data_IF_271179843610
#
_entry.id   IF_271179843610
#
_cell.length_a   1.000
_cell.length_b   1.000
_cell.length_c   1.000
_cell.angle_alpha   90.00
_cell.angle_beta   90.00
_cell.angle_gamma   90.00
#
_symmetry.space_group_name_H-M   'P 1'
#
loop_
_entity.id
_entity.type
_entity.pdbx_description
1 polymer ?
#
# COMPACT_ATOMS: atom_id res chain seq x y z
N UNK A 1 -14.33 25.39 -7.92
CA UNK A 1 -13.03 24.51 -8.00
C UNK A 1 -13.13 23.93 -9.16
N UNK A 2 -12.23 24.15 -10.26
CA UNK A 2 -12.03 23.03 -11.44
C UNK A 2 -12.17 21.86 -11.34
N UNK A 3 -12.62 21.74 -12.37
CA UNK A 3 -12.57 20.00 -13.02
C UNK A 3 -10.72 18.90 -12.93
N UNK A 4 -10.18 19.75 -13.02
CA UNK A 4 -8.89 19.54 -13.09
C UNK A 4 -8.66 19.08 -11.30
N UNK A 5 -8.49 20.19 -10.89
CA UNK A 5 -8.34 19.90 -9.39
C UNK A 5 -8.66 18.51 -9.00
N UNK A 6 -10.28 18.28 -9.24
CA UNK A 6 -11.00 17.06 -9.16
C UNK A 6 -10.04 15.87 -9.15
N UNK A 7 -10.04 15.87 -10.32
CA UNK A 7 -8.96 15.39 -11.07
C UNK A 7 -7.47 14.59 -10.59
N UNK A 8 -6.72 15.95 -10.12
CA UNK A 8 -5.50 15.40 -9.00
C UNK A 8 -5.75 15.10 -8.25
N UNK A 9 -6.89 15.48 -6.89
CA UNK A 9 -7.18 15.23 -5.41
C UNK A 9 -7.29 13.30 -5.42
N UNK A 10 -7.98 12.88 -7.01
CA UNK A 10 -8.52 11.25 -7.17
C UNK A 10 -7.14 10.82 -7.53
N UNK A 11 -6.67 11.24 -8.53
CA UNK A 11 -5.55 10.70 -8.65
C UNK A 11 -4.19 10.58 -7.57
N UNK A 12 -4.34 11.48 -6.95
CA UNK A 12 -3.26 11.73 -5.64
C UNK A 12 -3.92 10.73 -4.71
N UNK A 13 -5.12 10.34 -4.63
CA UNK A 13 -5.57 9.76 -3.67
C UNK A 13 -5.06 7.65 -3.99
N UNK A 14 -5.98 7.82 -5.45
CA UNK A 14 -5.06 6.25 -5.81
C UNK A 14 -3.70 6.03 -5.75
N UNK A 15 -2.70 7.10 -5.93
CA UNK A 15 -1.77 6.95 -5.56
C UNK A 15 -0.85 6.53 -4.64
N UNK A 16 -1.96 6.67 -3.41
CA UNK A 16 -1.26 6.74 -1.96
C UNK A 16 -1.98 5.42 -1.73
N UNK A 17 -3.03 4.92 -2.37
CA UNK A 17 -3.27 3.87 -1.79
C UNK A 17 -2.52 2.53 -2.79
N UNK A 18 -2.04 2.95 -4.08
CA UNK A 18 -1.07 2.40 -4.76
C UNK A 18 -0.20 2.25 -3.96
N UNK A 19 0.69 3.27 -3.44
CA UNK A 19 2.28 3.54 -2.68
C UNK A 19 1.88 2.20 -1.58
N UNK A 20 0.59 2.15 -0.94
CA UNK A 20 0.99 1.45 0.64
C UNK A 20 1.13 0.05 -0.30
N UNK A 21 0.61 -0.25 -1.26
CA UNK A 21 0.46 -1.95 -2.08
C UNK A 21 1.84 -2.00 -2.61
N UNK A 22 2.11 -0.92 -2.82
CA UNK A 22 3.86 -1.49 -3.00
C UNK A 22 4.75 -1.49 -2.20
N UNK A 23 4.76 -0.98 -1.06
CA UNK A 23 5.24 -0.53 0.25
C UNK A 23 5.40 -2.51 0.71
N UNK A 24 3.79 -3.17 1.03
CA UNK A 24 3.07 -4.47 1.37
C UNK A 24 4.02 -5.50 0.25
N UNK A 25 4.04 -5.29 -0.79
CA UNK A 25 4.66 -6.14 -1.77
C UNK A 25 5.87 -6.31 -1.81
N UNK A 26 6.66 -5.43 -1.76
CA UNK A 26 8.16 -5.29 -1.24
C UNK A 26 8.88 -6.00 -0.37
N UNK A 27 7.84 -5.43 1.30
CA UNK A 27 7.93 -5.73 1.98
C UNK A 27 7.85 -7.21 2.89
N UNK A 28 6.94 -7.88 1.91
CA UNK A 28 6.91 -9.15 1.73
C UNK A 28 7.86 -10.16 0.73
N UNK A 29 8.20 -9.78 -0.11
CA UNK A 29 9.71 -9.78 -1.13
C UNK A 29 10.70 -10.23 0.06
N UNK A 30 10.96 -9.08 0.78
CA UNK A 30 12.02 -9.28 1.98
C UNK A 30 11.85 -10.46 2.78
N UNK A 31 10.89 -10.15 3.18
CA UNK A 31 10.28 -11.58 4.24
C UNK A 31 10.48 -12.70 4.01
N UNK A 32 9.78 -12.53 2.67
CA UNK A 32 10.19 -13.94 1.99
C UNK A 32 11.46 -14.31 1.56
N UNK A 33 12.11 -13.19 1.47
CA UNK A 33 13.74 -14.08 1.15
C UNK A 33 14.15 -14.37 2.70
N UNK A 34 13.65 -13.81 3.37
CA UNK A 34 14.40 -13.95 4.90
C UNK A 34 13.85 -15.06 5.46
N UNK A 35 12.69 -15.36 5.38
CA UNK A 35 11.81 -16.82 6.28
C UNK A 35 12.40 -17.96 5.16
N UNK A 36 12.18 -17.75 3.98
CA UNK A 36 11.68 -19.29 2.91
C UNK A 36 13.20 -19.22 2.32
N UNK A 37 14.12 -18.40 1.51
CA UNK A 37 15.41 -18.97 0.57
C UNK A 37 16.30 -18.90 1.24
N UNK A 38 16.62 -17.53 2.78
CA UNK A 38 17.94 -17.44 3.30
C UNK A 38 17.99 -16.81 4.64
N UNK A 39 16.93 -17.69 5.54
CA UNK A 39 17.22 -17.64 7.01
C UNK A 39 18.19 -17.16 7.78
N UNK A 40 19.68 -16.82 7.50
CA UNK A 40 21.02 -16.43 8.11
C UNK A 40 20.81 -15.25 7.39
N UNK A 41 20.27 -14.94 6.31
CA UNK A 41 20.19 -13.30 6.07
C UNK A 41 20.03 -12.48 6.76
N UNK A 42 20.88 -11.11 6.95
CA UNK A 42 20.49 -10.02 7.39
C UNK A 42 20.37 -9.11 6.41
N UNK A 43 19.22 -8.83 6.31
CA UNK A 43 19.53 -7.66 5.24
C UNK A 43 19.77 -6.28 5.45
N UNK A 44 20.71 -5.48 5.01
CA UNK A 44 21.08 -3.91 5.15
C UNK A 44 21.75 -4.09 6.63
N UNK A 45 22.10 -5.38 7.26
CA UNK A 45 23.44 -5.10 8.22
C UNK A 45 24.41 -3.81 7.86
N UNK A 46 25.13 -3.41 8.92
CA UNK A 46 24.47 -3.47 10.58
C UNK A 46 23.49 -2.14 10.40
N UNK A 47 23.14 -1.73 9.36
CA UNK A 47 22.04 -0.59 9.89
C UNK A 47 20.35 -0.59 9.98
N UNK A 48 20.17 -2.09 9.37
CA UNK A 48 18.81 -2.42 9.60
C UNK A 48 19.14 -3.41 10.73
N UNK A 49 18.31 -3.27 12.20
CA UNK A 49 18.66 -4.27 13.09
C UNK A 49 18.35 -5.68 12.53
N UNK A 50 17.07 -5.77 12.24
CA UNK A 50 16.64 -7.46 11.78
C UNK A 50 15.68 -6.91 10.46
N UNK A 51 15.90 -8.36 9.72
CA UNK A 51 14.33 -8.01 8.99
C UNK A 51 13.14 -8.31 9.18
N UNK A 52 12.61 -8.96 10.24
CA UNK A 52 11.41 -8.93 10.82
C UNK A 52 10.75 -7.47 10.62
N UNK A 53 11.47 -6.47 11.35
CA UNK A 53 11.08 -5.46 11.20
C UNK A 53 9.68 -4.89 9.79
N UNK A 54 10.28 -5.32 9.02
CA UNK A 54 9.28 -5.25 7.64
C UNK A 54 7.75 -5.46 8.15
N UNK A 55 7.69 -6.20 8.91
CA UNK A 55 6.00 -6.60 8.97
C UNK A 55 5.43 -5.50 9.69
N UNK A 56 5.99 -4.45 10.37
CA UNK A 56 5.59 -2.74 10.94
C UNK A 56 5.40 -2.05 9.84
N UNK A 57 6.41 -2.08 8.87
CA UNK A 57 6.64 -1.67 7.57
C UNK A 57 4.84 -1.89 6.42
N UNK A 58 4.27 -3.24 6.77
CA UNK A 58 3.27 -3.77 6.17
C UNK A 58 1.76 -3.08 7.20
N UNK A 59 2.28 -3.34 8.08
CA UNK A 59 1.63 -2.77 9.14
C UNK A 59 0.84 -0.77 8.87
N UNK A 60 1.96 -0.57 9.21
CA UNK A 60 1.93 0.86 8.36
C UNK A 60 1.10 1.68 7.05
N UNK A 61 1.43 0.83 5.80
CA UNK A 61 1.02 0.73 4.63
C UNK A 61 -0.44 0.12 4.71
N UNK A 62 -1.14 -0.96 5.65
CA UNK A 62 -2.32 -0.93 5.79
C UNK A 62 -3.10 -0.45 6.58
N UNK A 63 -3.03 0.64 7.68
CA UNK A 63 -3.47 1.72 8.10
C UNK A 63 -3.37 2.91 7.17
N UNK A 64 -2.59 3.12 6.19
CA UNK A 64 -2.54 4.37 5.51
C UNK A 64 -3.40 4.09 4.19
N UNK A 65 -3.88 2.64 3.83
CA UNK A 65 -4.86 2.57 2.99
C UNK A 65 -6.22 3.16 2.88
N UNK A 66 -6.67 3.07 4.46
CA UNK A 66 -8.57 3.49 4.38
C UNK A 66 -8.76 5.54 4.52
N UNK A 67 -7.23 6.06 4.78
CA UNK A 67 -7.20 7.07 5.24
C UNK A 67 -6.99 7.86 3.84
N UNK A 68 -6.14 7.10 2.84
CA UNK A 68 -5.58 7.35 1.12
C UNK A 68 -7.78 7.18 0.43
N UNK A 69 -7.80 5.95 0.65
CA UNK A 69 -9.36 6.22 -0.40
C UNK A 69 -10.35 6.86 0.71
N UNK A 70 -10.56 7.60 1.70
CA UNK A 70 -11.21 8.90 2.28
C UNK A 70 -11.00 9.96 1.63
N UNK A 71 -9.47 10.40 1.27
CA UNK A 71 -9.01 11.25 0.23
C UNK A 71 -10.40 11.75 -0.79
N UNK A 72 -10.02 10.47 -2.01
CA UNK A 72 -10.78 10.34 -3.19
C UNK A 72 -12.32 10.26 -3.12
N UNK A 73 -12.90 9.81 -1.97
CA UNK A 73 -14.07 9.24 -1.83
C UNK A 73 -14.96 11.21 -1.53
N UNK A 74 -14.08 11.89 -0.93
CA UNK A 74 -14.78 13.19 -0.41
C UNK A 74 -14.71 13.87 -1.76
N UNK A 75 -14.51 13.62 -2.99
CA UNK A 75 -14.27 14.40 -4.32
C UNK A 75 -16.02 13.49 -4.89
N UNK A 76 -17.08 14.46 -5.05
CA UNK A 76 -18.17 13.51 -5.79
C UNK A 76 -17.48 14.03 -7.32
N UNK A 77 -16.57 13.12 -7.38
CA UNK A 77 -16.59 12.72 -9.06
C UNK A 77 -17.87 11.72 -9.46
N UNK A 78 -18.58 12.78 -10.17
CA UNK A 78 -20.22 11.69 -10.81
C UNK A 78 -19.33 10.15 -11.14
N UNK A 79 -20.24 9.03 -11.10
CA UNK A 79 -20.07 8.35 -11.75
C UNK A 79 -19.17 8.25 -13.77
N UNK A 80 -18.19 8.66 -13.37
CA UNK A 80 -17.42 9.20 -14.79
C UNK A 80 -17.03 7.43 -15.15
N UNK A 81 -18.05 6.83 -15.52
CA UNK A 81 -18.77 5.93 -17.52
C UNK A 81 -17.54 4.63 -16.54
N UNK A 82 -18.48 4.33 -15.36
CA UNK A 82 -18.10 2.70 -14.61
C UNK A 82 -17.81 2.88 -13.57
N UNK A 83 -17.95 2.24 -12.69
CA UNK A 83 -17.59 1.80 -11.56
C UNK A 83 -15.65 1.30 -11.32
N UNK A 84 -14.72 1.87 -10.72
CA UNK A 84 -13.25 2.18 -10.82
C UNK A 84 -13.26 0.50 -10.48
N UNK A 85 -13.85 0.08 -9.70
CA UNK A 85 -13.55 -1.61 -9.39
C UNK A 85 -13.82 -2.34 -10.52
N UNK A 86 -14.75 -2.19 -11.46
CA UNK A 86 -14.91 -2.89 -12.93
C UNK A 86 -13.22 -3.29 -13.52
N UNK A 87 -13.58 -1.90 -13.88
CA UNK A 87 -11.83 -1.58 -14.20
C UNK A 87 -10.70 -2.20 -13.71
N UNK A 88 -10.36 -2.50 -12.50
CA UNK A 88 -9.78 -2.61 -11.58
C UNK A 88 -9.58 -4.82 -11.76
N UNK A 89 -10.90 -4.84 -11.46
CA UNK A 89 -10.98 -6.65 -12.17
C UNK A 89 -10.70 -7.02 -13.12
N UNK A 90 -10.92 -6.29 -14.54
CA UNK A 90 -10.48 -6.13 -15.98
C UNK A 90 -8.79 -6.37 -15.50
N UNK A 91 -8.49 -5.13 -15.10
CA UNK A 91 -6.87 -5.26 -15.35
C UNK A 91 -6.18 -5.59 -14.58
N UNK A 92 -6.89 -6.80 -13.16
CA UNK A 92 -6.35 -7.50 -12.74
C UNK A 92 -6.56 -8.86 -13.56
N UNK A 93 -7.47 -9.17 -14.15
CA UNK A 93 -7.65 -10.18 -15.08
C UNK A 93 -6.61 -10.66 -16.23
N UNK A 94 -6.65 -9.54 -17.22
CA UNK A 94 -5.26 -9.26 -18.20
C UNK A 94 -4.03 -9.24 -17.83
N UNK A 95 -3.59 -8.83 -16.69
CA UNK A 95 -2.27 -8.78 -15.79
C UNK A 95 -2.09 -9.96 -15.40
N UNK A 96 -2.96 -11.05 -15.03
CA UNK A 96 -2.88 -12.25 -14.69
C UNK A 96 -3.04 -13.37 -16.06
N UNK A 97 -3.71 -13.11 -16.86
CA UNK A 97 -3.37 -13.74 -17.88
C UNK A 97 -2.03 -13.71 -18.68
N UNK A 98 -1.26 -12.49 -19.15
CA UNK A 98 0.06 -11.68 -19.51
C UNK A 98 0.90 -12.47 -18.50
N UNK A 99 0.79 -12.44 -17.48
CA UNK A 99 1.96 -13.35 -16.64
C UNK A 99 2.17 -14.31 -16.68
N UNK A 100 0.99 -15.28 -17.10
CA UNK A 100 0.66 -16.68 -17.21
C UNK A 100 1.29 -17.03 -18.47
N UNK A 101 0.67 -16.53 -20.01
CA UNK A 101 1.21 -16.37 -21.20
C UNK A 101 2.45 -15.92 -21.72
N UNK A 102 3.79 -15.03 -20.80
CA UNK A 102 4.59 -14.65 -20.97
C UNK A 102 5.84 -14.97 -19.85
N UNK A 103 5.43 -16.02 -18.83
CA UNK A 103 6.00 -15.91 -17.64
C UNK A 103 5.93 -17.66 -17.20
N UNK A 104 6.90 -18.14 -16.82
CA UNK A 104 6.72 -19.66 -16.48
C UNK A 104 6.15 -19.64 -14.63
N UNK A 105 6.38 -18.13 -13.77
CA UNK A 105 6.21 -18.12 -12.64
C UNK A 105 4.84 -18.03 -12.42
N UNK A 106 4.16 -19.18 -11.65
CA UNK A 106 3.17 -19.00 -11.20
C UNK A 106 2.41 -17.71 -10.12
N UNK A 107 1.39 -17.82 -10.58
CA UNK A 107 0.29 -16.49 -10.04
C UNK A 107 0.79 -16.18 -8.56
N UNK A 108 0.86 -17.74 -7.57
CA UNK A 108 0.84 -17.63 -5.99
C UNK A 108 2.27 -17.26 -5.92
N UNK A 109 3.16 -17.16 -6.53
CA UNK A 109 5.01 -17.21 -6.23
C UNK A 109 5.09 -15.79 -6.94
N UNK A 110 3.93 -14.92 -7.55
CA UNK A 110 4.04 -13.30 -8.16
C UNK A 110 5.36 -12.35 -7.28
N UNK A 111 4.36 -12.07 -6.25
CA UNK A 111 4.79 -11.82 -5.06
C UNK A 111 6.33 -12.06 -4.22
N UNK A 112 6.79 -13.15 -4.66
CA UNK A 112 7.98 -14.18 -3.78
C UNK A 112 8.64 -14.13 -4.65
N UNK A 113 8.90 -14.55 -5.72
CA UNK A 113 10.33 -14.84 -6.84
C UNK A 113 11.33 -13.55 -6.87
N UNK A 114 12.48 -13.40 -6.60
CA UNK A 114 13.24 -12.44 -7.30
C UNK A 114 13.13 -12.88 -8.44
N UNK A 115 12.51 -11.70 -9.50
CA UNK A 115 12.85 -12.16 -11.01
C UNK A 115 13.41 -10.42 -11.41
N UNK A 116 13.93 -10.62 -12.19
CA UNK A 116 14.31 -9.45 -12.96
C UNK A 116 13.89 -9.39 -14.34
N UNK A 117 12.72 -10.81 -14.46
CA UNK A 117 11.62 -10.26 -15.86
C UNK A 117 11.04 -9.13 -16.02
N UNK A 118 10.90 -8.53 -17.16
CA UNK A 118 10.00 -7.40 -16.78
C UNK A 118 9.01 -7.91 -17.19
N UNK A 119 8.59 -8.89 -17.75
CA UNK A 119 6.82 -9.43 -18.11
C UNK A 119 6.65 -9.87 -16.46
N UNK A 120 7.22 -10.20 -15.86
CA UNK A 120 6.62 -10.46 -14.09
C UNK A 120 6.30 -9.22 -13.73
N UNK A 121 7.77 -8.00 -14.13
CA UNK A 121 7.76 -6.91 -13.06
C UNK A 121 6.08 -6.06 -13.31
N UNK A 122 5.54 -5.99 -14.98
CA UNK A 122 4.84 -5.29 -15.51
C UNK A 122 3.46 -6.05 -15.26
N UNK A 123 3.74 -7.40 -14.81
CA UNK A 123 2.34 -7.87 -14.39
C UNK A 123 2.09 -7.50 -12.88
N UNK A 124 3.21 -7.38 -11.66
CA UNK A 124 2.98 -7.07 -10.38
C UNK A 124 2.68 -5.60 -10.96
N UNK A 125 2.92 -4.49 -11.66
CA UNK A 125 2.50 -3.54 -11.68
C UNK A 125 1.20 -3.46 -11.90
N UNK A 126 0.51 -3.78 -12.91
CA UNK A 126 -0.87 -3.77 -13.51
C UNK A 126 -1.52 -4.65 -12.34
N UNK A 127 -1.13 -5.45 -11.52
CA UNK A 127 -1.81 -6.23 -10.86
C UNK A 127 -2.29 -5.22 -9.57
N UNK A 128 -1.42 -4.54 -8.85
CA UNK A 128 -1.20 -3.70 -7.36
C UNK A 128 -2.15 -2.67 -8.21
N UNK A 129 -1.94 -1.72 -9.70
CA UNK A 129 -2.86 -1.34 -10.32
C UNK A 129 -4.06 -1.39 -10.30
N UNK A 130 -4.52 -2.59 -10.80
CA UNK A 130 -6.43 -2.67 -10.52
C UNK A 130 -6.89 -3.41 -9.29
N UNK A 131 -5.69 -3.77 -8.23
CA UNK A 131 -6.30 -4.07 -6.71
C UNK A 131 -6.40 -2.45 -6.42
N UNK A 132 -5.54 -1.50 -6.41
CA UNK A 132 -5.89 -0.49 -6.28
C UNK A 132 -7.08 0.60 -6.95
N UNK A 133 -7.35 -0.02 -7.89
CA UNK A 133 -9.13 0.61 -8.69
C UNK A 133 -10.18 -0.40 -7.60
N UNK A 134 -9.89 -1.42 -6.79
CA UNK A 134 -10.49 -2.41 -6.59
C UNK A 134 -11.22 -1.59 -5.11
N UNK A 135 -10.01 -1.31 -4.31
CA UNK A 135 -9.49 -1.07 -3.15
C UNK A 135 -10.58 0.29 -3.13
N UNK A 136 -10.45 1.25 -3.74
CA UNK A 136 -10.74 2.86 -3.82
C UNK A 136 -12.37 2.70 -4.01
N UNK A 137 -13.06 1.69 -4.58
CA UNK A 137 -14.24 1.39 -4.61
C UNK A 137 -14.93 0.15 -4.36
N UNK A 138 -14.08 -0.33 -2.75
CA UNK A 138 -14.42 -1.54 -2.09
C UNK A 138 -15.65 -1.65 -1.98
N UNK A 139 -16.34 -0.50 -1.11
CA UNK A 139 -17.98 -0.94 -0.81
C UNK A 139 -18.76 -0.87 -1.99
N UNK A 140 -18.46 -0.37 -3.27
CA UNK A 140 -19.48 -0.74 -4.53
C UNK A 140 -19.54 -1.97 -5.05
N UNK A 141 -18.36 -3.00 -4.87
CA UNK A 141 -18.15 -4.33 -4.92
C UNK A 141 -19.43 -5.08 -4.48
N UNK A 142 -20.10 -4.82 -2.93
CA UNK A 142 -20.63 -5.95 -2.64
C UNK A 142 -21.73 -5.23 -1.25
N UNK A 143 -22.31 -5.21 -0.67
CA UNK A 143 -23.44 -5.20 0.03
C UNK A 143 -22.75 -5.53 1.83
N UNK A 144 -22.03 -6.95 1.15
CA UNK A 144 -21.65 -8.12 2.38
C UNK A 144 -20.23 -7.00 2.51
N UNK A 145 -19.43 -6.01 1.88
CA UNK A 145 -18.31 -5.96 2.02
C UNK A 145 -18.76 -4.79 2.75
N UNK A 146 -19.49 -3.58 1.76
CA UNK A 146 -19.67 -2.22 2.66
C UNK A 146 -20.25 -2.66 4.26
N UNK A 147 -21.23 -3.63 4.22
CA UNK A 147 -21.37 -3.69 5.78
C UNK A 147 -20.00 -4.44 6.66
N UNK A 148 -19.28 -4.96 6.34
CA UNK A 148 -17.95 -5.74 6.95
C UNK A 148 -17.00 -4.40 6.87
N UNK A 149 -17.19 -3.49 5.90
CA UNK A 149 -16.23 -2.66 6.04
C UNK A 149 -16.24 -1.24 6.94
N UNK A 150 -17.89 -1.31 6.87
CA UNK A 150 -18.71 -0.26 8.59
C UNK A 150 -18.46 -0.79 9.66
N UNK A 151 -18.39 -2.35 9.90
CA UNK A 151 -17.93 -2.68 11.06
C UNK A 151 -16.85 -2.48 11.45
N UNK A 152 -15.97 -2.42 10.94
CA UNK A 152 -14.46 -2.25 10.31
C UNK A 152 -14.01 -1.26 11.05
N UNK A 153 -14.81 0.14 10.89
CA UNK A 153 -14.75 1.19 10.47
C UNK A 153 -15.19 1.67 11.83
N UNK A 154 -16.74 1.24 12.27
CA UNK A 154 -16.99 1.28 14.14
C UNK A 154 -15.96 1.07 15.07
N UNK A 155 -15.28 -0.59 14.61
CA UNK A 155 -14.17 -0.87 15.61
C UNK A 155 -13.06 -0.04 15.66
N UNK A 156 -12.42 0.58 14.60
CA UNK A 156 -11.35 1.48 14.70
C UNK A 156 -11.79 2.74 15.20
N UNK A 157 -13.31 3.43 15.09
CA UNK A 157 -13.45 4.19 15.74
C UNK A 157 -13.84 4.65 17.32
N UNK A 158 -14.07 3.53 17.66
CA UNK A 158 -13.88 2.57 19.50
C UNK A 158 -12.00 2.75 19.29
N UNK A 159 -11.52 2.15 18.96
CA UNK A 159 -9.94 2.41 18.97
C UNK A 159 -9.12 3.33 18.81
N UNK A 160 -10.35 4.23 18.48
CA UNK A 160 -8.78 5.95 17.85
C UNK A 160 -7.31 6.17 17.90
N UNK A 161 -7.54 6.25 19.56
CA UNK A 161 -6.31 6.41 20.31
C UNK A 161 -5.52 5.70 19.71
N UNK A 162 -5.38 4.14 20.02
CA UNK A 162 -4.29 3.10 19.38
C UNK A 162 -4.70 3.01 17.58
N UNK A 163 -5.28 3.00 16.93
CA UNK A 163 -4.89 3.17 15.82
C UNK A 163 -4.11 4.31 15.52
N UNK A 164 -4.25 5.46 16.18
CA UNK A 164 -3.55 6.60 15.86
C UNK A 164 -2.02 6.34 16.51
N UNK A 165 -1.69 6.16 17.79
CA UNK A 165 -0.61 5.44 18.41
C UNK A 165 -0.32 4.86 17.33
N UNK A 166 -0.40 3.39 16.62
CA UNK A 166 0.04 2.28 16.04
C UNK A 166 0.70 3.20 14.65
N UNK A 167 -0.44 4.24 14.48
CA UNK A 167 -0.29 4.68 12.89
C UNK A 167 1.10 5.77 12.97
N UNK A 168 1.28 6.08 14.12
CA UNK A 168 2.97 6.98 14.47
C UNK A 168 3.87 6.03 14.66
N UNK A 169 3.62 4.82 15.66
CA UNK A 169 4.91 4.03 15.35
C UNK A 169 5.22 3.26 14.44
N UNK A 170 4.38 2.95 13.51
CA UNK A 170 4.42 2.19 12.60
C UNK A 170 5.25 3.47 11.63
N UNK A 171 4.60 4.81 11.29
CA UNK A 171 5.68 5.21 10.71
C UNK A 171 7.08 5.88 11.05
N UNK A 172 6.95 6.29 12.32
CA UNK A 172 8.46 6.30 12.94
C UNK A 172 9.41 4.95 12.40
N UNK A 173 9.19 4.12 12.34
CA UNK A 173 9.72 2.55 11.98
C UNK A 173 9.66 2.77 10.72
N UNK A 174 9.19 2.74 9.63
CA UNK A 174 9.05 2.87 8.44
C UNK A 174 9.94 4.39 8.01
N UNK A 175 10.18 5.40 8.72
CA UNK A 175 11.28 5.95 8.68
C UNK A 175 12.50 5.24 8.76
N UNK A 176 12.80 4.66 9.61
CA UNK A 176 14.01 4.05 10.33
C UNK A 176 14.44 3.18 9.45
N UNK A 177 13.81 2.14 8.41
CA UNK A 177 13.89 0.94 7.53
C UNK A 177 14.26 1.79 6.45
N UNK A 178 13.66 3.10 5.89
CA UNK A 178 14.07 4.12 4.79
C UNK A 178 15.07 4.29 5.00
N UNK A 179 15.50 5.06 6.25
CA UNK A 179 17.04 5.49 6.54
C UNK A 179 18.17 4.58 6.51
N UNK A 180 17.89 3.82 7.23
CA UNK A 180 18.62 2.76 7.09
C UNK A 180 19.26 1.47 5.98
N UNK A 181 17.98 0.92 5.22
CA UNK A 181 18.37 0.63 3.66
C UNK A 181 18.67 1.66 3.22
N UNK A 182 18.53 2.98 2.81
CA UNK A 182 19.05 4.41 2.04
C UNK A 182 20.71 4.07 2.59
N UNK A 183 20.91 4.46 3.88
CA UNK A 183 22.46 3.91 4.19
C UNK A 183 23.15 3.13 3.70
N UNK A 184 22.48 1.60 3.71
CA UNK A 184 23.42 0.46 3.21
C UNK A 184 23.01 0.80 2.04
N UNK A 185 22.52 1.19 1.11
CA UNK A 185 22.70 1.24 -0.44
C UNK A 185 23.96 2.50 -0.41
N UNK A 186 24.31 3.44 0.29
CA UNK A 186 25.19 4.59 0.25
C UNK A 186 26.57 3.75 0.04
N UNK A 187 26.77 2.72 1.07
CA UNK A 187 27.88 2.28 1.33
C UNK A 187 28.03 0.61 0.55
N UNK A 188 27.13 0.32 0.19
CA UNK A 188 27.22 -0.66 -0.35
C UNK A 188 26.67 -0.56 -1.92
N UNK A 189 27.35 -0.41 -2.93
CA UNK A 189 26.60 -0.10 -4.50
C UNK A 189 26.22 -1.26 -5.03
N UNK A 190 26.64 -2.78 -4.76
CA UNK A 190 25.75 -3.97 -5.23
C UNK A 190 24.31 -4.07 -5.02
N UNK A 191 23.85 -2.97 -3.20
CA UNK A 191 22.63 -3.09 -3.13
C UNK A 191 22.21 -2.10 -4.07
N UNK A 192 22.17 -1.17 -5.05
CA UNK A 192 22.10 -0.22 -5.82
C UNK A 192 21.04 -0.67 -6.65
N UNK A 193 19.84 -1.32 -6.45
CA UNK A 193 18.63 -2.11 -7.56
C UNK A 193 17.46 -0.84 -7.88
N UNK A 194 16.56 -1.64 -8.72
CA UNK A 194 15.40 -0.71 -8.69
C UNK A 194 14.60 -1.15 -8.36
N UNK A 195 14.28 -2.73 -7.51
CA UNK A 195 14.20 -2.65 -6.07
C UNK A 195 14.27 -2.51 -5.16
N UNK A 196 15.22 -2.09 -4.67
CA UNK A 196 15.65 -1.43 -3.31
C UNK A 196 15.81 0.16 -3.44
N UNK A 197 15.70 0.83 -4.45
CA UNK A 197 15.50 2.89 -4.89
C UNK A 197 13.86 2.40 -4.98
N UNK A 198 12.96 1.30 -5.59
CA UNK A 198 11.43 1.31 -4.88
C UNK A 198 11.31 1.48 -3.82
N UNK A 199 11.73 0.30 -2.94
CA UNK A 199 11.64 0.51 -1.58
C UNK A 199 11.61 0.89 -0.71
N UNK A 200 12.54 1.99 -0.70
CA UNK A 200 12.90 3.16 -0.23
C UNK A 200 12.18 3.99 -0.30
N UNK A 201 11.47 4.55 -1.66
CA UNK A 201 10.85 5.54 -1.99
C UNK A 201 9.58 4.81 -1.52
N UNK A 202 8.94 4.01 -1.41
CA UNK A 202 7.63 3.85 -0.96
C UNK A 202 7.31 3.59 0.50
N UNK A 203 8.85 3.21 1.18
CA UNK A 203 7.90 3.16 2.85
C UNK A 203 9.08 4.67 3.30
N UNK A 204 8.99 5.70 2.62
CA UNK A 204 9.35 7.14 2.77
C UNK A 204 7.90 7.72 2.90
N UNK A 205 7.43 7.16 1.63
CA UNK A 205 5.98 7.93 1.65
C UNK A 205 5.35 7.44 2.29
N UNK A 206 5.07 6.41 2.47
CA UNK A 206 4.50 5.49 3.65
C UNK A 206 4.75 6.09 5.52
N UNK A 207 5.89 6.15 5.52
CA UNK A 207 6.47 6.82 6.77
C UNK A 207 5.61 8.65 6.44
N UNK A 208 5.76 9.02 5.60
CA UNK A 208 5.45 10.36 5.72
C UNK A 208 4.04 10.98 5.85
N UNK A 209 3.13 9.81 5.16
CA UNK A 209 1.32 9.54 5.13
C UNK A 209 0.90 9.14 5.87
N UNK A 210 1.74 8.69 6.92
CA UNK A 210 1.16 8.22 7.96
C UNK A 210 0.92 9.18 9.16
N UNK A 211 1.88 9.92 9.35
CA UNK A 211 2.69 11.57 10.02
C UNK A 211 1.29 12.20 9.40
N UNK A 212 0.95 12.78 8.38
CA UNK A 212 0.29 13.41 7.58
C UNK A 212 -1.01 13.27 7.87
N UNK A 213 -1.79 12.08 8.10
CA UNK A 213 -3.13 11.44 8.50
C UNK A 213 -3.29 11.80 10.01
N UNK A 214 -2.47 11.52 10.77
CA UNK A 214 -2.29 11.73 12.22
C UNK A 214 -2.72 13.38 12.52
N UNK A 215 -1.29 14.30 12.10
CA UNK A 215 -1.74 15.86 11.69
C UNK A 215 -3.11 16.16 11.13
N UNK A 216 -3.29 15.89 10.29
CA UNK A 216 -4.65 15.88 9.83
C UNK A 216 -5.81 15.59 10.64
N UNK A 217 -5.34 14.70 11.86
CA UNK A 217 -6.94 14.03 12.25
C UNK A 217 -7.72 13.28 11.52
N UNK A 218 -7.66 12.24 10.66
CA UNK A 218 -8.19 12.11 9.74
C UNK A 218 -9.18 10.79 10.09
N UNK A 219 -8.74 10.26 11.55
CA UNK A 219 -9.59 9.80 12.12
C UNK A 219 -10.68 9.94 12.81
N UNK A 220 -10.50 10.92 13.24
CA UNK A 220 -11.07 11.55 14.55
C UNK A 220 -12.35 12.99 13.31
N UNK A 221 -11.79 12.93 11.73
CA UNK A 221 -12.61 13.67 11.24
C UNK A 221 -13.82 12.40 10.67
N UNK A 222 -13.21 11.19 10.62
CA UNK A 222 -13.92 10.26 10.06
C UNK A 222 -15.34 9.62 11.15
N UNK A 223 -15.01 9.87 12.20
CA UNK A 223 -16.01 9.48 13.00
C UNK A 223 -17.04 10.64 13.56
N UNK A 224 -16.64 11.87 13.35
CA UNK A 224 -17.74 12.86 13.65
C UNK A 224 -19.34 12.60 12.59
N UNK A 225 -18.67 12.34 11.36
CA UNK A 225 -19.34 12.19 10.32
C UNK A 225 -20.34 10.86 10.18
N UNK A 226 -20.45 10.01 11.43
CA UNK A 226 -21.20 8.98 11.55
C UNK A 226 -22.25 9.33 12.52
N UNK A 227 -21.69 10.00 13.80
CA UNK A 227 -22.62 10.84 14.04
C UNK A 227 -24.13 11.25 13.67
N UNK A 228 -23.64 12.06 12.81
CA UNK A 228 -24.88 13.01 11.98
C UNK A 228 -25.31 12.48 11.58
N UNK A 229 -25.52 10.89 11.23
CA UNK A 229 -26.30 10.17 10.03
C UNK A 229 -27.03 8.65 10.89
N UNK A 230 -26.88 9.02 12.14
CA UNK A 230 -27.87 8.24 12.96
C UNK A 230 -28.67 9.05 13.75
#
# INVERSE_FOLDING_TARGET
MGRAWILCKKTFSLSLIFNALLTIACSVGILAGFYWYFPEWNPFHPYLFNGNIFWVAIAAAALNIFPSALIGRKLKTGRFLFHHYVYGFLVIAFASLYVIAFSPVPLSKIFFVDNTSIAVNTGRFFLLGGLTLVLDDLPDVSKRIDAALNWLKTKVLRGQKFVVAGQVVSGVVSLYIFGAVTIGMLYSPEWITLANVLLILTLLITGVTSFIFVKNKVWHKAGLKHHSKV
#
